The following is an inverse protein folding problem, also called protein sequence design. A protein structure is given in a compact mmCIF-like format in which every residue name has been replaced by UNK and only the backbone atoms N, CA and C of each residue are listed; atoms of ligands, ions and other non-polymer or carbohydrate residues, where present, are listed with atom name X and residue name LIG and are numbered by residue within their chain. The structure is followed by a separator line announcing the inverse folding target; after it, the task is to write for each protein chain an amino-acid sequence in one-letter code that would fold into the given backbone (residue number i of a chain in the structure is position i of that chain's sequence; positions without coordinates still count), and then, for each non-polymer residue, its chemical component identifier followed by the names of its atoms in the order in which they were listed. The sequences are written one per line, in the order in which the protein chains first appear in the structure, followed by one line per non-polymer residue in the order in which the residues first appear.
data_IF_950913199129
#
_entry.id   IF_950913199129
#
_cell.length_a   1.000
_cell.length_b   1.000
_cell.length_c   1.000
_cell.angle_alpha   90.00
_cell.angle_beta   90.00
_cell.angle_gamma   90.00
#
_symmetry.space_group_name_H-M   'P 1'
#
loop_
_entity.id
_entity.type
_entity.pdbx_description
1 polymer ?
#
# COMPACT_ATOMS: atom_id res chain seq x y z
N UNK A 1 -61.02 -30.11 39.81
CA UNK A 1 -61.28 -28.88 38.89
C UNK A 1 -59.61 -28.52 38.33
N UNK A 2 -59.49 -28.53 37.32
CA UNK A 2 -57.88 -28.66 36.69
C UNK A 2 -58.20 -27.31 35.98
N UNK A 3 -57.86 -26.09 36.44
CA UNK A 3 -57.71 -24.87 35.47
C UNK A 3 -56.46 -24.70 34.58
N UNK A 4 -57.03 -25.19 33.38
CA UNK A 4 -55.78 -24.77 32.30
C UNK A 4 -55.42 -23.75 32.43
N UNK A 5 -54.65 -23.11 32.76
CA UNK A 5 -53.53 -22.04 32.45
C UNK A 5 -53.15 -21.58 31.06
N UNK A 6 -53.94 -21.07 30.55
CA UNK A 6 -54.17 -20.93 28.84
C UNK A 6 -52.36 -20.08 28.71
N UNK A 7 -51.55 -20.62 28.01
CA UNK A 7 -50.59 -20.20 27.57
C UNK A 7 -51.21 -18.95 26.84
N UNK A 8 -50.89 -17.64 27.12
CA UNK A 8 -50.84 -16.47 26.34
C UNK A 8 -49.12 -16.48 25.68
N UNK A 9 -49.19 -17.20 24.56
CA UNK A 9 -48.30 -17.09 23.78
C UNK A 9 -47.35 -15.68 22.79
N UNK A 10 -46.81 -15.41 24.26
CA UNK A 10 -45.87 -14.12 24.14
C UNK A 10 -44.71 -14.55 23.43
N UNK A 11 -45.03 -13.91 21.69
CA UNK A 11 -43.76 -14.03 21.02
C UNK A 11 -42.60 -13.33 21.50
N UNK A 12 -41.50 -13.92 21.82
CA UNK A 12 -40.60 -13.44 22.25
C UNK A 12 -39.38 -13.32 21.32
N UNK A 13 -39.45 -13.11 20.34
CA UNK A 13 -38.73 -13.18 19.35
C UNK A 13 -38.16 -11.47 19.04
N UNK A 14 -36.84 -11.51 18.64
CA UNK A 14 -36.38 -10.70 17.97
C UNK A 14 -36.95 -10.25 16.82
N UNK A 15 -36.61 -8.68 16.58
CA UNK A 15 -37.10 -8.61 15.35
C UNK A 15 -36.65 -7.13 14.54
N UNK A 16 -35.67 -6.92 13.51
CA UNK A 16 -34.42 -6.00 13.26
C UNK A 16 -35.82 -5.21 12.54
N UNK A 17 -36.18 -3.50 13.11
CA UNK A 17 -37.25 -2.96 12.56
C UNK A 17 -36.30 -2.20 11.71
N UNK A 18 -35.11 -1.36 11.84
CA UNK A 18 -34.53 -0.45 11.02
C UNK A 18 -32.54 -0.56 10.89
N UNK A 19 -31.84 -0.51 10.23
CA UNK A 19 -30.66 -0.34 10.28
C UNK A 19 -29.91 0.65 9.28
N UNK A 20 -28.93 1.60 9.98
CA UNK A 20 -28.36 2.67 9.24
C UNK A 20 -26.64 1.69 9.45
N UNK A 21 -27.10 1.56 7.69
CA UNK A 21 -25.57 0.81 7.35
C UNK A 21 -25.01 1.69 6.05
N UNK A 22 -23.75 2.18 6.15
CA UNK A 22 -23.05 2.51 5.05
C UNK A 22 -22.84 1.72 4.13
N UNK A 23 -23.15 2.19 2.98
CA UNK A 23 -23.23 1.51 1.80
C UNK A 23 -21.74 1.80 0.76
N UNK A 24 -20.93 2.77 1.48
CA UNK A 24 -19.86 2.85 0.91
C UNK A 24 -19.07 3.56 2.31
N UNK A 25 -17.36 2.63 2.78
CA UNK A 25 -16.34 2.91 4.10
C UNK A 25 -15.43 3.00 3.49
N UNK A 26 -15.05 4.82 3.25
CA UNK A 26 -13.84 5.42 3.45
C UNK A 26 -13.13 5.08 4.16
N UNK A 27 -12.26 4.45 4.36
CA UNK A 27 -11.07 4.17 5.58
C UNK A 27 -9.61 4.94 4.88
N UNK A 28 -9.44 6.08 4.21
CA UNK A 28 -8.46 6.84 3.71
C UNK A 28 -7.39 7.20 5.28
N UNK A 29 -8.33 7.94 6.40
CA UNK A 29 -7.42 8.36 7.59
C UNK A 29 -7.82 7.45 8.07
N UNK A 30 -6.14 7.79 8.78
CA UNK A 30 -6.06 5.96 9.86
C UNK A 30 -6.81 6.51 10.89
N UNK A 31 -7.35 5.61 11.20
CA UNK A 31 -7.97 5.52 12.58
C UNK A 31 -9.65 5.71 12.79
N UNK A 32 -10.07 6.41 10.97
CA UNK A 32 -11.76 6.55 11.03
C UNK A 32 -12.29 5.09 11.70
N UNK A 33 -13.39 5.63 12.12
CA UNK A 33 -14.39 5.23 13.21
C UNK A 33 -15.59 4.85 12.26
N UNK A 34 -16.29 3.88 11.78
CA UNK A 34 -17.25 3.54 11.20
C UNK A 34 -18.00 2.95 12.48
N UNK A 35 -19.89 3.71 12.11
CA UNK A 35 -20.63 3.59 12.50
C UNK A 35 -21.84 2.51 12.10
N UNK A 36 -22.26 1.41 12.51
CA UNK A 36 -23.63 0.51 12.18
C UNK A 36 -24.26 0.58 13.31
N UNK A 37 -25.57 0.86 13.36
CA UNK A 37 -26.30 1.22 13.97
C UNK A 37 -27.82 0.29 13.57
N UNK A 38 -28.46 -0.60 14.69
CA UNK A 38 -29.64 -1.24 14.04
C UNK A 38 -30.38 -0.21 15.27
N UNK A 39 -31.99 -0.76 15.10
CA UNK A 39 -33.33 -0.95 15.48
C UNK A 39 -34.03 -2.07 15.73
N UNK A 40 -33.42 -2.80 16.93
CA UNK A 40 -34.64 -4.13 17.25
C UNK A 40 -35.64 -3.70 18.24
N UNK A 41 -36.61 -4.81 18.10
CA UNK A 41 -38.62 -4.55 18.94
C UNK A 41 -37.60 -4.83 20.24
N UNK A 42 -36.73 -5.32 20.66
CA UNK A 42 -36.82 -5.76 22.62
C UNK A 42 -34.89 -6.04 22.33
N UNK A 43 -34.65 -5.82 23.72
CA UNK A 43 -33.23 -5.82 24.13
C UNK A 43 -32.65 -7.04 24.03
N UNK A 44 -31.49 -7.48 23.39
CA UNK A 44 -30.92 -8.63 23.02
C UNK A 44 -29.54 -8.48 22.50
N UNK A 45 -28.52 -9.74 22.84
CA UNK A 45 -27.32 -9.58 22.83
C UNK A 45 -27.12 -9.27 21.08
N UNK A 46 -26.01 -8.65 20.53
CA UNK A 46 -26.42 -7.96 19.13
C UNK A 46 -24.66 -7.98 18.45
N UNK A 47 -24.37 -8.80 17.79
CA UNK A 47 -23.47 -8.78 16.88
C UNK A 47 -23.43 -8.51 15.42
N UNK A 48 -22.47 -7.92 14.70
CA UNK A 48 -22.18 -7.90 13.43
C UNK A 48 -20.76 -8.35 12.65
N UNK A 49 -20.75 -9.22 12.02
CA UNK A 49 -19.82 -9.74 11.54
C UNK A 49 -19.50 -9.12 9.90
N UNK A 50 -18.51 -9.03 9.10
CA UNK A 50 -18.36 -7.94 8.10
C UNK A 50 -17.15 -9.34 7.79
N UNK A 51 -17.31 -9.47 6.49
CA UNK A 51 -16.34 -10.10 5.41
C UNK A 51 -16.00 -9.65 4.20
N UNK A 52 -14.64 -9.97 3.99
CA UNK A 52 -14.70 -9.07 2.58
C UNK A 52 -14.57 -10.64 1.66
N UNK A 53 -15.00 -10.15 0.80
CA UNK A 53 -15.84 -11.36 -0.36
C UNK A 53 -14.60 -11.69 -1.07
N UNK A 54 -13.37 -11.01 -1.68
CA UNK A 54 -12.50 -11.98 -2.45
C UNK A 54 -11.41 -12.39 -1.16
N UNK A 55 -11.45 -12.31 -0.29
CA UNK A 55 -10.08 -12.75 0.11
C UNK A 55 -10.66 -13.46 1.69
N UNK A 56 -12.06 -13.85 1.90
CA UNK A 56 -12.68 -14.29 3.07
C UNK A 56 -12.05 -13.91 4.69
N UNK A 57 -11.46 -12.37 4.65
CA UNK A 57 -11.10 -12.39 5.59
C UNK A 57 -12.09 -11.50 6.50
N UNK A 58 -12.45 -11.20 7.98
CA UNK A 58 -13.61 -10.94 8.75
C UNK A 58 -13.15 -11.11 9.92
N UNK A 59 -14.32 -10.08 10.68
CA UNK A 59 -13.96 -9.99 11.93
C UNK A 59 -15.57 -9.86 11.94
N UNK A 60 -16.06 -9.89 13.57
CA UNK A 60 -17.08 -10.02 14.20
C UNK A 60 -16.85 -9.10 15.10
N UNK A 61 -17.95 -8.10 15.31
CA UNK A 61 -18.10 -6.49 16.21
C UNK A 61 -19.20 -7.30 17.33
N UNK A 62 -18.82 -7.07 18.36
CA UNK A 62 -19.65 -7.28 19.31
C UNK A 62 -21.01 -5.74 19.42
N UNK A 63 -21.65 -5.86 19.76
CA UNK A 63 -22.80 -5.05 20.43
C UNK A 63 -22.78 -4.48 21.93
N UNK A 64 -23.15 -3.30 22.57
CA UNK A 64 -23.28 -3.25 23.93
C UNK A 64 -23.16 -3.93 24.93
N UNK A 65 -22.77 -4.01 26.08
CA UNK A 65 -23.31 -5.05 27.07
C UNK A 65 -24.71 -4.98 27.54
N UNK A 66 -25.13 -3.54 27.65
CA UNK A 66 -26.45 -2.83 28.16
C UNK A 66 -27.33 -3.07 27.44
N UNK A 67 -27.02 -3.52 26.17
CA UNK A 67 -28.48 -4.08 25.44
C UNK A 67 -29.21 -3.62 24.85
N UNK A 68 -28.71 -2.15 24.34
CA UNK A 68 -30.11 -0.93 23.98
C UNK A 68 -30.87 -1.62 22.66
N UNK A 69 -31.44 -0.92 22.60
CA UNK A 69 -32.97 -1.25 21.47
C UNK A 69 -32.46 -0.36 20.14
N UNK A 70 -31.22 -0.01 20.28
CA UNK A 70 -30.68 0.97 18.76
C UNK A 70 -29.11 0.32 19.51
N UNK A 71 -28.69 -0.64 19.24
CA UNK A 71 -27.18 -1.29 18.99
C UNK A 71 -26.48 -0.50 18.24
N UNK A 72 -25.24 -0.23 18.65
CA UNK A 72 -24.02 0.30 17.87
C UNK A 72 -23.04 -0.11 17.98
N UNK A 73 -21.98 -0.58 16.41
CA UNK A 73 -20.96 -1.32 16.87
C UNK A 73 -20.13 -0.51 16.19
N UNK A 74 -19.05 -0.18 16.52
CA UNK A 74 -17.83 0.87 15.72
C UNK A 74 -16.83 0.01 15.21
N UNK A 75 -16.31 0.10 13.90
CA UNK A 75 -15.54 -0.75 13.15
C UNK A 75 -14.40 0.17 12.89
N UNK A 76 -13.41 0.26 13.36
CA UNK A 76 -11.56 0.98 13.21
C UNK A 76 -11.25 1.00 11.47
N UNK A 77 -11.90 -0.28 10.89
CA UNK A 77 -11.13 -0.59 9.32
C UNK A 77 -9.93 -1.32 9.57
N UNK A 78 -9.83 -2.46 10.89
CA UNK A 78 -9.35 -3.19 10.76
C UNK A 78 -9.19 -4.49 11.06
N UNK A 79 -8.90 -5.68 10.31
CA UNK A 79 -9.43 -7.42 10.65
C UNK A 79 -7.71 -7.82 10.79
N UNK A 80 -8.25 -9.18 12.20
CA UNK A 80 -6.64 -9.52 12.34
C UNK A 80 -5.85 -8.70 12.49
N UNK A 81 -5.76 -7.43 13.26
CA UNK A 81 -4.59 -6.44 13.00
C UNK A 81 -3.99 -5.58 12.13
N UNK A 82 -4.35 -6.09 10.80
CA UNK A 82 -4.07 -5.44 9.58
C UNK A 82 -5.19 -4.41 9.01
N UNK A 83 -4.89 -3.65 8.20
CA UNK A 83 -5.94 -2.88 7.68
C UNK A 83 -7.12 -3.89 6.39
N UNK A 84 -7.89 -3.67 6.85
CA UNK A 84 -9.14 -4.19 5.44
C UNK A 84 -9.29 -3.64 4.30
N UNK A 85 -8.97 -5.05 3.97
CA UNK A 85 -8.85 -4.68 2.29
C UNK A 85 -9.57 -3.66 2.01
N UNK A 86 -9.41 -3.33 0.54
CA UNK A 86 -10.60 -2.13 -0.41
C UNK A 86 -11.72 -3.22 -0.65
N UNK A 87 -12.76 -2.89 -1.50
CA UNK A 87 -13.42 -3.78 -2.58
C UNK A 87 -14.59 -4.32 -1.31
N UNK A 88 -15.75 -5.10 -2.32
CA UNK A 88 -16.73 -5.78 -1.57
C UNK A 88 -16.61 -6.53 -0.30
N UNK A 89 -17.79 -6.21 0.49
CA UNK A 89 -18.29 -6.75 1.91
C UNK A 89 -19.42 -7.54 1.92
N UNK A 90 -19.81 -8.37 2.64
CA UNK A 90 -20.81 -8.71 3.01
C UNK A 90 -20.73 -8.43 4.68
N UNK A 91 -22.15 -8.03 5.32
CA UNK A 91 -22.26 -7.89 6.51
C UNK A 91 -23.73 -8.72 7.04
N UNK A 92 -23.27 -9.64 8.33
CA UNK A 92 -24.02 -10.49 8.84
C UNK A 92 -24.91 -9.90 10.50
N UNK A 93 -25.95 -9.71 10.81
CA UNK A 93 -26.41 -9.05 11.76
C UNK A 93 -26.86 -9.77 12.38
N UNK A 94 -26.63 -10.29 13.62
CA UNK A 94 -27.64 -11.27 14.52
C UNK A 94 -27.85 -10.50 16.04
N UNK A 95 -28.94 -10.61 16.45
CA UNK A 95 -29.45 -10.00 18.00
C UNK A 95 -30.57 -11.16 18.29
N UNK A 96 -29.74 -11.84 19.68
CA UNK A 96 -29.92 -13.29 20.18
C UNK A 96 -30.93 -12.70 21.49
N UNK A 97 -32.05 -12.43 22.05
CA UNK A 97 -32.57 -12.76 23.10
C UNK A 97 -32.06 -13.26 24.41
N UNK A 98 -31.86 -12.87 25.36
CA UNK A 98 -31.28 -12.91 26.70
C UNK A 98 -31.91 -14.29 27.35
N UNK A 99 -33.19 -15.10 26.95
CA UNK A 99 -34.26 -16.37 27.17
C UNK A 99 -34.81 -16.89 25.70
N UNK A 100 -35.85 -17.23 26.30
CA UNK A 100 -36.78 -17.94 25.48
C UNK A 100 -37.24 -17.10 23.98
N UNK A 101 -37.08 -17.35 22.90
CA UNK A 101 -37.53 -16.60 21.78
C UNK A 101 -36.41 -16.95 20.55
N UNK A 102 -36.70 -16.49 19.06
CA UNK A 102 -35.62 -16.23 17.57
C UNK A 102 -35.17 -15.52 17.84
N UNK A 103 -33.84 -15.36 17.25
CA UNK A 103 -33.23 -14.27 17.00
C UNK A 103 -33.20 -13.78 15.72
N UNK A 104 -32.91 -12.49 15.73
CA UNK A 104 -33.34 -11.33 14.53
C UNK A 104 -32.17 -11.30 13.82
N UNK A 105 -31.82 -11.81 12.46
CA UNK A 105 -30.89 -11.59 11.93
C UNK A 105 -31.10 -10.88 10.32
N UNK A 106 -29.96 -9.81 9.98
CA UNK A 106 -30.41 -9.13 8.87
C UNK A 106 -28.64 -9.66 8.27
N UNK A 107 -29.07 -9.23 6.94
CA UNK A 107 -27.33 -8.97 6.20
C UNK A 107 -27.60 -7.83 4.76
N UNK A 108 -26.66 -7.48 4.15
CA UNK A 108 -26.59 -6.76 3.09
C UNK A 108 -24.81 -6.94 2.62
N UNK A 109 -24.43 -5.41 1.90
CA UNK A 109 -22.91 -5.42 1.47
C UNK A 109 -22.99 -3.94 1.76
N UNK A 110 -21.81 -3.71 1.85
CA UNK A 110 -21.09 -2.68 1.39
C UNK A 110 -19.70 -2.56 0.56
N UNK A 111 -18.81 -1.38 0.65
CA UNK A 111 -18.05 -1.53 -0.19
C UNK A 111 -16.55 -0.25 0.84
N UNK A 112 -15.49 -1.11 0.49
CA UNK A 112 -14.25 -0.20 0.92
C UNK A 112 -13.59 0.35 0.15
N UNK A 113 -13.07 1.95 0.54
CA UNK A 113 -12.46 2.45 -0.23
C UNK A 113 -11.14 3.10 -0.06
N UNK A 114 -10.14 3.56 -0.80
CA UNK A 114 -8.90 4.29 -0.42
C UNK A 114 -8.99 4.54 -1.32
N UNK A 115 -7.82 5.64 -1.35
CA UNK A 115 -6.93 6.15 -2.33
C UNK A 115 -6.53 5.39 -3.20
N UNK A 116 -5.51 4.86 -4.82
CA UNK A 116 -4.83 3.87 -4.59
C UNK A 116 -3.28 4.24 -4.42
N UNK A 117 -2.79 2.82 -3.29
CA UNK A 117 -1.02 3.50 -3.14
C UNK A 117 -0.54 3.05 -3.86
N UNK A 118 0.48 3.12 -5.35
CA UNK A 118 1.35 2.28 -5.78
C UNK A 118 2.20 1.26 -5.20
N UNK A 119 2.65 1.31 -3.39
CA UNK A 119 2.93 -0.07 -3.25
C UNK A 119 1.91 -0.61 -2.22
N UNK A 120 0.91 -0.69 -2.58
CA UNK A 120 -0.30 -1.42 -2.41
C UNK A 120 0.08 -2.48 -2.60
N UNK A 121 0.23 -3.70 -2.49
CA UNK A 121 -0.05 -5.46 -3.03
C UNK A 121 -1.01 -6.17 -2.47
N UNK A 122 -1.51 -5.68 -1.54
CA UNK A 122 -2.37 -6.45 -0.36
C UNK A 122 -4.07 -5.56 -0.29
N UNK A 123 -4.08 -4.57 -1.06
CA UNK A 123 -5.14 -3.32 -1.12
C UNK A 123 -6.10 -3.28 0.20
N UNK A 124 -5.00 -3.50 0.92
CA UNK A 124 -5.26 -2.77 2.62
C UNK A 124 -4.89 -1.61 2.83
N UNK A 125 -4.31 -0.80 1.96
CA UNK A 125 -4.40 0.80 1.91
C UNK A 125 -3.12 1.16 2.84
N UNK A 126 -2.46 0.19 3.03
CA UNK A 126 -0.96 0.33 3.89
C UNK A 126 0.14 0.14 2.53
N UNK A 127 1.41 1.21 2.87
CA UNK A 127 2.19 1.11 1.98
C UNK A 127 2.99 -0.57 2.30
N UNK A 128 3.48 -1.47 1.46
CA UNK A 128 4.20 -2.65 1.60
C UNK A 128 5.38 -2.18 0.40
N UNK A 129 6.73 -2.87 1.53
CA UNK A 129 7.81 -3.01 0.89
C UNK A 129 8.41 -4.23 0.63
N UNK A 130 8.68 -4.29 -0.82
CA UNK A 130 9.59 -5.57 -1.23
C UNK A 130 10.57 -6.17 -1.06
N UNK A 131 11.40 -7.09 -0.37
CA UNK A 131 12.82 -6.91 0.63
C UNK A 131 12.87 -8.69 -0.76
N UNK A 132 14.59 -8.84 -1.52
CA UNK A 132 14.84 -9.96 -1.53
C UNK A 132 15.90 -10.44 -0.71
N UNK A 133 15.72 -11.30 -0.56
CA UNK A 133 16.70 -12.15 0.75
C UNK A 133 18.08 -12.40 -0.56
N UNK A 134 18.78 -13.29 0.45
CA UNK A 134 20.09 -14.30 -0.25
C UNK A 134 19.61 -15.13 -0.87
N UNK A 135 18.67 -15.96 -0.73
CA UNK A 135 18.26 -17.32 -1.15
C UNK A 135 17.58 -16.92 -2.57
N UNK A 136 17.07 -15.71 -2.83
CA UNK A 136 16.13 -15.15 -4.11
C UNK A 136 14.71 -15.43 -3.91
N UNK A 137 14.75 -15.42 -2.41
CA UNK A 137 12.68 -15.47 -1.88
C UNK A 137 12.56 -13.66 -1.93
N UNK A 138 11.49 -13.16 -2.10
CA UNK A 138 10.59 -11.89 -2.37
C UNK A 138 9.73 -12.40 -1.08
N UNK A 139 10.18 -11.18 -0.63
CA UNK A 139 9.06 -10.97 0.89
C UNK A 139 8.42 -9.33 0.70
N UNK A 140 7.50 -9.65 1.03
CA UNK A 140 6.34 -8.31 1.17
C UNK A 140 6.36 -8.24 2.83
N UNK A 141 6.75 -6.73 2.99
CA UNK A 141 6.82 -6.28 4.25
C UNK A 141 5.42 -5.17 4.54
N UNK A 142 4.95 -5.48 5.28
CA UNK A 142 3.16 -4.07 5.44
C UNK A 142 3.50 -3.61 6.33
N UNK A 143 3.34 -2.05 6.08
CA UNK A 143 3.82 -1.08 7.03
C UNK A 143 2.39 -0.24 7.65
N UNK A 144 1.24 -1.11 7.76
CA UNK A 144 0.02 -0.35 8.38
C UNK A 144 -0.18 0.03 9.31
N UNK A 145 0.77 -0.41 10.43
CA UNK A 145 0.78 -0.21 11.42
C UNK A 145 1.03 1.03 12.65
N UNK A 146 1.40 1.93 11.22
CA UNK A 146 1.62 3.43 11.93
C UNK A 146 2.72 3.72 12.82
N UNK A 147 3.47 4.32 13.06
CA UNK A 147 4.07 4.88 14.60
C UNK A 147 3.86 4.23 15.63
N UNK A 148 3.87 2.95 16.03
CA UNK A 148 3.81 2.71 17.89
C UNK A 148 5.43 3.37 18.37
N UNK A 149 5.01 3.20 19.67
CA UNK A 149 6.16 3.74 20.75
C UNK A 149 6.80 5.10 19.56
N UNK A 150 6.42 5.91 18.35
CA UNK A 150 6.82 7.14 17.54
C UNK A 150 7.82 6.19 16.81
N UNK A 151 8.07 4.78 16.75
CA UNK A 151 8.89 4.25 15.70
C UNK A 151 7.55 3.36 14.38
N UNK A 152 8.27 3.34 13.04
CA UNK A 152 7.59 2.73 12.72
C UNK A 152 7.95 1.31 12.52
N UNK A 153 7.15 0.26 12.07
CA UNK A 153 7.13 -1.08 12.07
C UNK A 153 6.73 -2.24 11.08
N UNK A 154 6.98 -3.19 10.76
CA UNK A 154 6.39 -3.90 9.35
C UNK A 154 5.32 -4.17 10.40
N UNK A 155 3.86 -4.21 10.00
CA UNK A 155 2.78 -4.96 10.81
C UNK A 155 2.80 -6.58 10.55
N UNK A 156 3.46 -7.07 9.19
CA UNK A 156 3.06 -8.79 8.59
C UNK A 156 4.10 -8.65 7.74
N UNK A 157 4.86 -9.84 7.71
CA UNK A 157 5.74 -10.35 6.67
C UNK A 157 5.32 -11.32 5.81
N UNK A 158 5.24 -11.75 4.57
CA UNK A 158 4.90 -12.61 3.76
C UNK A 158 5.19 -12.90 2.65
N UNK A 159 6.02 -14.44 2.30
CA UNK A 159 6.75 -14.12 1.48
C UNK A 159 5.81 -14.75 0.02
N UNK A 160 6.30 -13.79 -0.99
CA UNK A 160 5.77 -14.02 -2.43
C UNK A 160 6.33 -14.78 -3.03
N UNK A 161 7.59 -15.06 -3.04
CA UNK A 161 8.11 -16.60 -3.19
C UNK A 161 9.32 -16.57 -3.78
N UNK A 162 10.06 -17.50 -4.51
CA UNK A 162 11.02 -17.97 -4.98
C UNK A 162 11.13 -17.31 -6.15
N UNK A 163 12.79 -17.53 -7.13
CA UNK A 163 13.21 -17.33 -8.05
C UNK A 163 13.45 -15.95 -8.67
N UNK A 164 13.52 -15.02 -7.67
CA UNK A 164 13.56 -13.55 -7.80
C UNK A 164 15.54 -13.39 -7.99
N UNK A 165 16.05 -14.25 -7.56
CA UNK A 165 17.46 -14.20 -7.93
C UNK A 165 17.56 -13.46 -9.46
N UNK A 166 17.06 -14.25 -10.45
CA UNK A 166 16.91 -14.35 -11.66
C UNK A 166 17.35 -12.65 -12.18
N UNK A 167 16.67 -11.52 -11.89
CA UNK A 167 16.25 -10.50 -11.49
C UNK A 167 17.55 -9.92 -11.02
N UNK A 168 18.88 -8.84 -11.80
CA UNK A 168 19.56 -7.98 -11.14
C UNK A 168 18.70 -6.40 -10.49
N UNK A 169 17.47 -6.61 -11.37
CA UNK A 169 16.92 -5.11 -11.04
C UNK A 169 15.57 -5.49 -10.84
N UNK A 170 14.94 -5.59 -9.33
CA UNK A 170 13.70 -5.29 -9.10
C UNK A 170 13.03 -3.84 -8.41
N UNK A 171 12.22 -3.38 -9.39
CA UNK A 171 11.56 -2.17 -9.25
C UNK A 171 9.98 -2.29 -9.30
N UNK A 172 8.92 -1.39 -8.09
CA UNK A 172 8.05 -0.91 -7.82
C UNK A 172 7.90 -0.10 -8.85
N UNK A 173 6.75 -0.54 -9.84
CA UNK A 173 6.59 0.72 -10.69
C UNK A 173 5.10 1.73 -10.65
N UNK A 174 4.41 1.25 -9.36
CA UNK A 174 3.12 1.61 -9.79
C UNK A 174 2.02 0.92 -10.59
N UNK A 175 0.96 0.93 -10.97
CA UNK A 175 -0.07 0.50 -11.87
C UNK A 175 0.16 1.22 -12.70
N UNK A 176 0.98 -0.13 -13.60
CA UNK A 176 1.34 0.22 -15.29
C UNK A 176 0.15 -0.67 -16.34
N UNK A 177 -0.69 -1.82 -14.97
CA UNK A 177 -1.61 -2.77 -16.25
C UNK A 177 -2.91 -2.40 -16.01
N UNK A 178 -3.32 -1.37 -15.39
CA UNK A 178 -4.69 -0.40 -15.08
C UNK A 178 -5.70 -0.80 -14.35
N UNK A 179 -5.03 -1.74 -13.25
CA UNK A 179 -5.84 -2.20 -12.11
C UNK A 179 -5.93 -1.35 -11.13
N UNK A 180 -6.44 -1.11 -9.95
CA UNK A 180 -5.90 -0.32 -8.71
C UNK A 180 -5.09 -0.73 -7.84
N UNK A 181 -4.10 -1.50 -7.91
CA UNK A 181 -2.91 -1.77 -7.43
C UNK A 181 -1.69 -1.54 -8.51
N UNK A 182 -0.40 -1.21 -7.03
CA UNK A 182 0.88 -1.04 -7.40
C UNK A 182 1.16 -3.33 -8.23
N UNK A 183 2.41 -2.35 -9.35
CA UNK A 183 2.58 -3.70 -10.07
C UNK A 183 4.44 -3.61 -10.20
N UNK A 184 5.38 -4.72 -10.04
CA UNK A 184 6.86 -4.32 -10.30
C UNK A 184 7.12 -4.71 -12.10
N UNK A 185 7.94 -4.70 -11.91
CA UNK A 185 9.33 -4.73 -13.11
C UNK A 185 10.47 -5.78 -12.18
N UNK A 186 10.84 -6.72 -13.10
CA UNK A 186 12.26 -7.05 -13.11
C UNK A 186 13.10 -7.06 -14.70
N UNK A 187 14.37 -6.76 -14.14
CA UNK A 187 15.29 -6.57 -15.37
C UNK A 187 16.32 -8.06 -15.26
N UNK A 188 16.38 -8.93 -15.98
CA UNK A 188 17.32 -9.98 -15.80
C UNK A 188 18.31 -9.91 -16.55
N UNK A 189 19.52 -10.95 -16.47
CA UNK A 189 20.58 -10.82 -16.77
C UNK A 189 20.78 -10.67 -18.20
N UNK A 190 19.91 -11.59 -18.92
CA UNK A 190 20.00 -11.04 -20.47
C UNK A 190 19.64 -9.82 -21.27
N UNK A 191 18.65 -8.69 -20.27
CA UNK A 191 18.51 -7.94 -20.68
C UNK A 191 17.32 -7.30 -20.98
N UNK A 192 16.69 -8.46 -20.72
CA UNK A 192 15.00 -8.96 -20.73
C UNK A 192 14.13 -7.85 -19.53
N UNK A 193 13.15 -6.97 -19.76
CA UNK A 193 12.36 -6.45 -18.73
C UNK A 193 11.11 -7.09 -18.23
N UNK A 194 10.70 -7.57 -17.34
CA UNK A 194 9.87 -8.22 -16.95
C UNK A 194 8.88 -7.56 -16.45
N UNK A 195 7.20 -7.87 -16.45
CA UNK A 195 6.35 -6.95 -15.20
C UNK A 195 5.48 -8.51 -15.27
N UNK A 196 5.08 -8.19 -13.88
CA UNK A 196 4.31 -8.51 -12.73
C UNK A 196 3.70 -8.14 -12.24
N UNK A 197 2.10 -8.39 -12.78
CA UNK A 197 1.01 -7.81 -12.42
C UNK A 197 0.71 -7.83 -10.87
N UNK A 198 0.36 -6.95 -10.33
CA UNK A 198 -0.33 -7.37 -8.56
C UNK A 198 -1.90 -8.01 -8.81
N UNK A 199 -2.18 -8.67 -7.99
CA UNK A 199 -3.25 -9.00 -7.83
C UNK A 199 -4.64 -8.51 -6.84
N UNK A 200 -3.83 -7.78 -5.94
CA UNK A 200 -4.05 -7.36 -4.30
C UNK A 200 -4.00 -8.04 -3.37
N UNK A 201 -4.02 -9.39 -3.50
CA UNK A 201 -4.03 -10.17 -2.48
C UNK A 201 -2.40 -10.17 -2.40
N UNK A 202 -1.87 -9.81 -2.54
CA UNK A 202 -0.15 -9.42 -1.79
C UNK A 202 0.67 -10.87 -3.04
N UNK A 203 -0.28 -10.63 -3.98
CA UNK A 203 0.51 -11.50 -5.11
C UNK A 203 0.46 -11.29 -6.52
N UNK A 204 1.10 -12.33 -7.29
CA UNK A 204 1.09 -11.36 -8.55
C UNK A 204 0.35 -12.27 -9.88
N UNK A 205 0.39 -11.85 -10.94
CA UNK A 205 0.65 -13.06 -11.89
C UNK A 205 1.82 -13.30 -12.52
N UNK A 206 1.14 -14.05 -13.13
CA UNK A 206 2.44 -14.87 -13.77
C UNK A 206 2.68 -13.81 -15.08
N UNK A 207 4.33 -13.61 -14.95
CA UNK A 207 5.26 -12.34 -15.40
C UNK A 207 4.88 -12.16 -17.24
N UNK A 208 5.29 -11.46 -17.54
CA UNK A 208 4.95 -10.62 -19.02
C UNK A 208 5.96 -10.20 -19.10
N UNK A 209 6.68 -10.32 -20.41
CA UNK A 209 7.84 -9.96 -20.71
C UNK A 209 7.80 -8.42 -21.64
N UNK A 210 8.14 -7.42 -21.30
CA UNK A 210 7.46 -5.79 -21.72
C UNK A 210 8.94 -5.86 -22.64
N UNK A 211 10.19 -6.10 -22.82
CA UNK A 211 10.75 -5.78 -23.73
C UNK A 211 12.20 -6.46 -23.59
N UNK A 212 12.99 -6.43 -24.56
CA UNK A 212 14.68 -7.08 -24.47
C UNK A 212 15.64 -5.90 -24.81
N UNK A 213 16.79 -5.61 -24.76
CA UNK A 213 17.62 -4.67 -24.99
C UNK A 213 18.36 -4.04 -23.81
N UNK A 214 17.44 -4.04 -22.72
CA UNK A 214 17.25 -3.06 -21.34
C UNK A 214 18.85 -3.27 -20.60
N UNK A 215 19.74 -4.45 -21.34
CA UNK A 215 21.22 -4.46 -20.48
C UNK A 215 22.39 -3.56 -20.64
N UNK A 216 21.69 -2.42 -21.27
CA UNK A 216 22.56 -0.76 -21.59
C UNK A 216 21.90 -0.34 -20.75
N UNK A 217 20.91 -0.38 -19.70
CA UNK A 217 20.84 0.45 -18.47
C UNK A 217 21.66 -0.15 -17.08
N UNK A 218 21.98 0.96 -16.78
CA UNK A 218 22.56 0.43 -15.45
C UNK A 218 21.70 0.90 -13.92
N UNK A 219 20.92 1.58 -14.35
CA UNK A 219 19.77 2.28 -13.30
C UNK A 219 18.53 2.17 -14.16
N UNK A 220 17.40 1.65 -13.20
CA UNK A 220 16.08 1.86 -13.86
C UNK A 220 14.92 2.19 -12.41
N UNK A 221 14.30 3.30 -12.24
CA UNK A 221 13.95 3.52 -11.15
C UNK A 221 11.79 3.87 -12.00
N UNK A 222 11.05 3.75 -11.24
CA UNK A 222 9.59 4.27 -12.02
C UNK A 222 8.51 4.17 -10.79
N UNK A 223 7.28 4.32 -10.82
CA UNK A 223 6.20 4.55 -9.73
C UNK A 223 5.78 5.47 -9.62
N UNK A 224 6.35 6.96 -10.15
CA UNK A 224 5.68 8.06 -10.15
C UNK A 224 5.55 8.74 -11.43
N UNK A 225 4.10 9.42 -11.65
CA UNK A 225 3.88 10.07 -12.85
C UNK A 225 4.23 11.39 -12.76
N UNK A 226 5.52 11.44 -13.74
CA UNK A 226 6.65 12.48 -14.24
C UNK A 226 5.94 13.16 -15.46
N UNK A 227 4.91 12.79 -15.97
CA UNK A 227 4.39 13.44 -17.10
C UNK A 227 2.94 14.22 -16.63
N UNK A 228 2.66 13.72 -15.44
CA UNK A 228 1.07 14.44 -14.75
C UNK A 228 -0.02 14.02 -15.97
N UNK A 229 0.09 12.47 -16.47
CA UNK A 229 -1.75 11.94 -17.26
C UNK A 229 -1.96 11.19 -16.65
N UNK A 230 -1.24 10.81 -15.18
CA UNK A 230 -1.60 10.07 -14.17
C UNK A 230 -1.62 8.65 -14.04
N UNK A 231 -0.50 8.30 -14.84
CA UNK A 231 -0.02 6.74 -15.17
C UNK A 231 1.86 6.96 -14.78
N UNK A 232 1.96 6.02 -14.18
CA UNK A 232 3.64 6.08 -13.32
C UNK A 232 4.05 5.82 -14.44
N UNK A 233 5.33 6.43 -14.69
CA UNK A 233 6.71 6.14 -15.91
C UNK A 233 7.71 5.76 -15.23
N UNK A 234 8.86 5.64 -15.84
CA UNK A 234 9.82 4.66 -15.97
C UNK A 234 10.74 5.82 -16.54
N UNK A 235 12.26 5.64 -15.33
CA UNK A 235 13.38 6.39 -15.66
C UNK A 235 14.17 5.25 -15.85
N UNK A 236 15.00 5.25 -16.84
CA UNK A 236 16.13 4.53 -16.94
C UNK A 236 17.38 5.23 -17.50
N UNK A 237 18.70 5.10 -16.66
CA UNK A 237 20.00 5.42 -17.11
C UNK A 237 20.72 4.38 -18.03
N UNK A 238 21.15 5.02 -19.17
CA UNK A 238 22.15 4.13 -19.61
C UNK A 238 23.89 4.53 -19.25
N UNK A 239 24.89 3.60 -20.06
CA UNK A 239 26.17 3.91 -19.45
C UNK A 239 27.17 5.02 -19.84
N UNK A 240 26.58 5.59 -20.55
CA UNK A 240 26.65 7.39 -21.42
C UNK A 240 26.74 8.26 -20.21
N UNK A 241 25.71 7.58 -19.14
CA UNK A 241 25.01 8.35 -17.97
C UNK A 241 23.71 9.63 -18.89
N UNK A 242 23.45 8.74 -19.95
CA UNK A 242 21.80 9.40 -20.59
C UNK A 242 20.88 8.97 -19.64
N UNK A 243 19.87 9.56 -19.27
CA UNK A 243 19.02 9.29 -18.38
C UNK A 243 17.86 9.11 -19.64
N UNK A 244 16.38 8.26 -19.75
CA UNK A 244 15.79 8.01 -21.17
C UNK A 244 14.40 8.04 -19.90
N UNK A 245 13.22 8.55 -20.61
CA UNK A 245 11.57 8.61 -20.30
C UNK A 245 10.99 7.49 -20.55
N UNK A 246 10.29 6.80 -20.37
CA UNK A 246 9.34 5.71 -20.74
C UNK A 246 7.79 6.14 -20.18
N UNK A 247 7.17 6.74 -21.36
CA UNK A 247 5.79 7.37 -20.12
C UNK A 247 4.91 5.86 -19.86
N UNK A 248 4.17 5.49 -19.31
CA UNK A 248 2.99 4.87 -18.73
C UNK A 248 1.87 5.04 -19.90
N UNK A 249 1.47 3.76 -20.43
CA UNK A 249 0.48 3.87 -21.29
C UNK A 249 -0.78 3.38 -20.62
N UNK A 250 -0.68 2.86 -19.45
CA UNK A 250 -1.96 2.18 -18.90
C UNK A 250 -2.31 0.29 -19.20
N UNK A 251 -1.83 0.30 -20.19
CA UNK A 251 -2.33 -1.26 -21.35
C UNK A 251 -0.99 -2.22 -20.81
N UNK A 252 -1.60 -2.87 -19.97
CA UNK A 252 -0.29 -4.05 -19.78
C UNK A 252 0.11 -5.01 -20.90
N UNK A 253 0.09 -5.46 -21.77
CA UNK A 253 0.23 -5.58 -22.87
C UNK A 253 1.58 -5.19 -23.46
N UNK A 254 1.77 -3.59 -23.57
CA UNK A 254 2.39 -2.52 -23.62
C UNK A 254 2.55 -1.41 -22.89
N UNK A 255 3.48 -1.68 -21.76
CA UNK A 255 2.95 -0.70 -20.34
C UNK A 255 3.91 0.40 -20.51
N UNK A 256 4.76 0.59 -21.22
CA UNK A 256 5.39 1.76 -22.02
C UNK A 256 5.50 2.42 -23.61
N UNK A 257 5.42 3.02 -23.51
CA UNK A 257 5.97 3.93 -24.61
C UNK A 257 7.11 4.29 -25.43
N UNK A 258 7.75 4.58 -26.62
CA UNK A 258 8.53 4.96 -27.28
C UNK A 258 9.73 5.87 -26.41
N UNK A 259 10.84 5.55 -25.75
CA UNK A 259 11.88 6.12 -24.31
C UNK A 259 11.46 8.02 -25.82
N UNK A 260 12.11 8.68 -24.76
CA UNK A 260 12.37 10.05 -24.73
C UNK A 260 13.84 10.26 -24.36
N UNK A 261 14.19 11.18 -24.54
CA UNK A 261 15.45 11.43 -23.78
C UNK A 261 15.33 12.19 -23.27
N UNK A 262 15.99 12.33 -21.75
CA UNK A 262 16.39 13.63 -20.77
C UNK A 262 17.50 14.38 -20.53
N UNK A 263 18.02 13.84 -22.06
CA UNK A 263 20.03 14.72 -21.84
C UNK A 263 20.72 13.50 -20.82
N UNK A 264 22.22 13.70 -21.22
CA UNK A 264 23.10 13.61 -20.18
C UNK A 264 23.33 14.11 -19.09
N UNK A 265 24.50 13.49 -18.10
CA UNK A 265 24.74 14.15 -17.21
C UNK A 265 23.97 12.95 -15.99
N UNK A 266 23.57 12.36 -15.92
CA UNK A 266 22.98 11.33 -15.26
C UNK A 266 23.68 10.00 -14.33
N UNK A 267 25.23 9.87 -15.44
CA UNK A 267 26.32 9.29 -15.17
C UNK A 267 27.00 9.74 -13.55
N UNK A 268 26.78 10.70 -12.58
CA UNK A 268 27.61 10.92 -12.08
C UNK A 268 26.74 10.75 -10.49
N UNK A 269 25.04 9.99 -10.97
CA UNK A 269 24.51 9.34 -9.52
C UNK A 269 25.01 7.84 -9.82
N UNK A 270 24.92 7.55 -8.40
CA UNK A 270 25.23 5.95 -7.90
C UNK A 270 23.66 5.34 -8.10
N UNK A 271 22.30 6.25 -7.68
CA UNK A 271 21.27 5.86 -7.53
C UNK A 271 20.29 6.80 -7.66
N UNK A 272 19.44 6.15 -8.10
CA UNK A 272 18.09 7.46 -8.68
C UNK A 272 16.99 6.98 -8.53
N UNK A 273 15.71 7.12 -7.56
CA UNK A 273 14.52 6.76 -7.26
C UNK A 273 13.21 7.89 -7.01
N UNK A 274 12.80 7.40 -8.09
CA UNK A 274 11.16 8.08 -8.17
C UNK A 274 10.16 7.99 -6.93
N UNK A 275 9.96 8.94 -6.23
CA UNK A 275 9.98 9.24 -5.32
C UNK A 275 7.90 10.14 -4.97
N UNK A 276 7.71 9.99 -6.09
CA UNK A 276 5.87 10.58 -5.80
C UNK A 276 6.00 12.07 -5.92
N UNK A 277 5.54 13.07 -5.96
CA UNK A 277 5.05 14.47 -5.47
C UNK A 277 5.24 14.88 -4.45
N UNK A 278 6.66 14.60 -4.17
CA UNK A 278 7.43 15.28 -2.47
C UNK A 278 7.22 16.62 -2.24
N UNK A 279 6.96 17.64 -3.68
CA UNK A 279 7.69 18.86 -2.84
C UNK A 279 6.18 19.82 -3.33
N UNK A 280 4.94 18.73 -3.66
CA UNK A 280 3.99 19.81 -4.18
C UNK A 280 3.94 20.31 -5.52
N UNK A 281 4.87 19.68 -5.84
CA UNK A 281 4.80 20.35 -8.02
C UNK A 281 3.78 19.84 -8.05
N UNK A 282 3.72 19.91 -9.86
CA UNK A 282 2.68 19.58 -11.00
C UNK A 282 2.58 17.95 -10.89
N UNK A 283 3.64 17.45 -10.49
CA UNK A 283 4.30 15.89 -10.83
C UNK A 283 4.82 15.48 -9.58
N UNK A 284 4.94 14.04 -10.24
CA UNK A 284 6.20 13.21 -9.17
C UNK A 284 7.51 13.91 -9.75
N UNK A 285 8.46 13.79 -8.45
CA UNK A 285 9.84 13.84 -8.27
C UNK A 285 10.85 12.83 -8.74
N UNK A 286 12.12 13.29 -8.70
CA UNK A 286 12.99 11.93 -8.44
C UNK A 286 13.94 12.20 -7.42
N UNK A 287 14.50 11.80 -6.99
CA UNK A 287 16.14 12.03 -5.57
C UNK A 287 17.05 11.25 -5.90
N UNK A 288 17.87 11.91 -6.60
CA UNK A 288 19.34 11.36 -7.21
C UNK A 288 20.19 11.19 -6.47
N UNK A 289 21.01 10.12 -5.70
CA UNK A 289 22.27 10.03 -4.90
C UNK A 289 23.60 9.84 -5.65
N UNK A 290 24.54 11.32 -5.71
CA UNK A 290 25.46 11.15 -6.72
C UNK A 290 26.80 10.54 -5.56
N UNK A 291 28.06 9.86 -6.11
CA UNK A 291 29.31 9.06 -5.41
C UNK A 291 29.77 9.44 -4.13
N UNK A 292 29.56 11.03 -4.32
CA UNK A 292 29.84 11.73 -3.06
C UNK A 292 29.46 11.28 -1.65
N UNK A 293 27.83 10.68 -1.64
CA UNK A 293 26.98 10.59 -0.97
C UNK A 293 26.22 11.85 -0.74
N UNK A 294 25.85 12.95 -1.57
CA UNK A 294 24.75 13.99 -1.31
C UNK A 294 23.83 13.28 -2.46
N UNK A 295 22.76 13.56 -1.92
CA UNK A 295 21.25 13.76 -2.09
C UNK A 295 20.93 14.91 -3.33
N UNK A 296 20.08 14.59 -4.22
CA UNK A 296 19.71 15.48 -5.28
C UNK A 296 18.48 15.44 -5.38
N UNK A 297 17.83 16.57 -5.09
CA UNK A 297 16.15 16.27 -5.76
C UNK A 297 16.16 17.22 -7.18
N UNK A 298 15.32 16.52 -8.17
CA UNK A 298 14.73 16.95 -9.44
C UNK A 298 13.17 16.77 -9.44
N UNK A 299 13.11 18.13 -9.46
CA UNK A 299 11.51 18.57 -9.33
C UNK A 299 10.68 18.37 -10.55
N UNK A 300 9.64 17.50 -10.75
CA UNK A 300 9.11 17.30 -11.89
C UNK A 300 8.04 17.96 -12.55
N UNK A 301 8.19 18.61 -13.97
CA UNK A 301 7.08 20.08 -14.02
C UNK A 301 5.90 19.11 -14.67
N UNK A 302 5.82 18.41 -14.96
CA UNK A 302 4.77 17.72 -15.47
C UNK A 302 4.43 17.41 -16.79
N UNK A 303 5.67 17.55 -17.25
CA UNK A 303 6.11 17.03 -19.21
C UNK A 303 6.93 16.40 -18.76
N UNK A 304 7.18 15.58 -18.29
CA UNK A 304 8.26 14.64 -17.97
C UNK A 304 9.92 15.02 -17.91
N UNK A 305 10.04 16.42 -18.12
CA UNK A 305 11.22 17.22 -17.69
C UNK A 305 11.16 18.04 -16.41
N UNK A 306 12.10 18.11 -15.70
CA UNK A 306 12.84 18.57 -14.54
C UNK A 306 13.03 19.65 -14.32
N UNK A 307 13.09 20.49 -13.10
CA UNK A 307 13.62 22.01 -13.08
C UNK A 307 15.25 21.54 -12.37
N UNK A 308 16.14 22.54 -12.39
CA UNK A 308 17.21 22.26 -11.99
C UNK A 308 17.49 22.24 -10.75
N UNK A 309 18.22 21.03 -10.51
CA UNK A 309 18.38 20.11 -9.19
C UNK A 309 18.85 20.57 -8.06
N UNK A 310 17.92 20.42 -7.14
CA UNK A 310 18.53 21.46 -5.85
C UNK A 310 19.11 20.00 -4.67
N UNK A 311 20.30 20.60 -3.99
CA UNK A 311 20.93 19.59 -3.14
C UNK A 311 19.88 19.25 -1.83
N UNK A 312 19.87 18.44 -1.31
CA UNK A 312 18.96 18.18 -0.49
C UNK A 312 19.86 18.02 0.84
N UNK A 313 21.15 17.23 0.75
CA UNK A 313 21.91 16.71 2.06
C UNK A 313 23.14 16.14 1.67
N UNK A 314 24.31 15.83 2.25
CA UNK A 314 25.02 14.68 2.47
C UNK A 314 25.05 13.78 3.43
N UNK A 315 25.84 12.73 2.99
CA UNK A 315 25.77 11.67 4.33
C UNK A 315 24.90 10.45 3.78
N UNK A 316 24.18 10.65 2.44
CA UNK A 316 23.05 9.58 2.36
C UNK A 316 24.07 8.32 1.43
N UNK A 317 25.33 7.78 1.69
CA UNK A 317 25.85 6.70 1.51
C UNK A 317 25.95 5.45 2.56
N UNK A 318 25.51 6.44 4.32
CA UNK A 318 25.12 5.51 5.15
C UNK A 318 23.73 4.09 4.40
N UNK A 319 23.36 4.65 3.20
CA UNK A 319 21.98 3.42 2.81
C UNK A 319 22.61 2.69 1.75
N UNK A 320 22.83 1.65 1.71
CA UNK A 320 22.92 0.52 0.72
C UNK A 320 22.03 0.96 -0.65
N UNK A 321 20.67 1.12 -0.21
CA UNK A 321 18.97 1.19 -1.06
C UNK A 321 18.10 2.57 -0.51
N UNK A 322 17.41 3.26 -1.33
CA UNK A 322 16.58 4.39 -1.48
C UNK A 322 15.62 3.75 -2.10
N UNK A 323 14.29 3.64 -1.56
CA UNK A 323 12.98 3.32 -2.15
C UNK A 323 12.37 4.52 -2.10
N UNK A 324 11.57 4.93 -2.70
CA UNK A 324 10.28 5.33 -3.19
C UNK A 324 9.12 4.69 -2.46
N UNK A 325 8.82 5.22 -1.17
CA UNK A 325 7.77 4.04 -0.62
C UNK A 325 5.99 4.19 -0.77
N UNK A 326 5.84 5.02 -1.30
CA UNK A 326 4.27 5.88 -1.61
C UNK A 326 3.95 6.30 0.19
N UNK A 327 2.70 6.87 -0.25
CA UNK A 327 2.60 7.55 1.61
C UNK A 327 2.28 6.51 2.73
N UNK A 328 3.50 6.76 3.84
CA UNK A 328 3.53 5.64 4.75
C UNK A 328 3.16 6.06 5.96
N UNK A 329 2.78 7.11 6.01
CA UNK A 329 2.07 7.97 7.46
C UNK A 329 0.56 7.88 6.54
N UNK A 330 0.16 8.09 5.86
CA UNK A 330 -1.28 8.47 5.71
C UNK A 330 -1.09 9.75 5.56
N UNK A 331 -0.74 10.78 5.50
CA UNK A 331 -0.27 12.39 5.15
C UNK A 331 -0.76 12.82 3.75
N UNK A 332 -0.55 12.26 3.10
CA UNK A 332 -1.23 12.09 0.92
C UNK A 332 0.34 12.57 0.82
N UNK A 333 0.81 12.37 1.36
CA UNK A 333 2.51 12.61 0.47
C UNK A 333 2.90 11.59 0.32
N UNK A 334 4.13 11.00 -0.84
CA UNK A 334 4.77 9.88 -0.88
C UNK A 334 6.06 10.09 0.10
N UNK A 335 6.54 9.15 0.37
CA UNK A 335 7.69 9.20 1.42
C UNK A 335 9.08 8.60 0.94
N UNK A 336 10.06 8.35 1.33
CA UNK A 336 11.33 7.80 1.01
C UNK A 336 11.79 6.62 2.41
N UNK A 337 12.13 5.72 1.83
CA UNK A 337 12.93 4.53 3.25
C UNK A 337 14.31 4.46 2.05
N UNK A 338 15.48 4.62 3.77
CA UNK A 338 16.83 5.03 3.66
C UNK A 338 16.81 3.23 4.03
N UNK A 339 17.33 2.23 3.74
CA UNK A 339 17.95 1.21 3.78
C UNK A 339 19.43 0.72 3.84
N UNK A 340 20.06 0.32 5.33
CA UNK A 340 21.32 0.54 5.26
C UNK A 340 21.91 -0.26 6.31
N UNK A 341 23.03 -0.84 6.57
CA UNK A 341 23.81 -1.47 7.86
C UNK A 341 24.04 -0.83 9.30
N UNK A 342 23.51 0.40 9.23
CA UNK A 342 23.47 0.98 10.59
C UNK A 342 22.04 1.04 10.90
N UNK A 343 21.22 0.76 10.13
CA UNK A 343 19.48 0.94 10.34
C UNK A 343 18.85 1.09 8.87
N UNK A 344 17.88 1.36 9.03
CA UNK A 344 16.54 1.29 7.90
C UNK A 344 15.67 2.84 8.89
N UNK A 345 15.39 4.02 7.83
CA UNK A 345 14.57 5.26 8.30
C UNK A 345 13.35 5.52 7.46
N UNK A 346 12.49 5.66 7.62
CA UNK A 346 11.29 6.89 6.61
C UNK A 346 11.81 8.05 6.74
N UNK A 347 12.04 8.58 5.94
CA UNK A 347 12.16 10.13 5.40
C UNK A 347 10.63 10.55 5.09
N UNK A 348 9.83 11.16 5.83
CA UNK A 348 8.49 11.46 5.77
C UNK A 348 8.67 12.76 5.02
N UNK A 349 8.21 13.42 3.88
CA UNK A 349 7.78 14.26 2.80
C UNK A 349 7.04 15.35 3.42
N UNK A 350 7.70 16.43 3.33
CA UNK A 350 7.05 18.00 4.25
C UNK A 350 6.45 18.50 3.29
N UNK A 351 6.61 18.21 1.89
CA UNK A 351 5.68 18.74 1.00
C UNK A 351 6.29 20.23 0.63
N UNK A 352 7.93 20.70 0.69
CA UNK A 352 8.54 21.80 0.51
C UNK A 352 9.96 21.41 0.03
N UNK A 353 10.45 21.82 -1.18
CA UNK A 353 11.50 21.70 -2.16
C UNK A 353 12.70 21.51 -1.59
N UNK A 354 12.75 23.20 -0.45
CA UNK A 354 13.99 23.42 0.72
C UNK A 354 14.29 22.30 0.93
N UNK A 355 13.61 21.73 1.86
CA UNK A 355 13.72 20.94 3.00
C UNK A 355 12.81 19.38 3.04
N UNK A 356 12.68 18.57 1.85
CA UNK A 356 11.48 17.66 1.09
C UNK A 356 11.42 16.49 2.46
N UNK A 357 12.78 16.18 3.40
CA UNK A 357 12.36 15.24 4.73
C UNK A 357 12.39 15.45 5.75
N UNK A 358 11.58 14.76 6.61
CA UNK A 358 11.83 14.83 7.89
C UNK A 358 11.60 12.85 8.54
N UNK A 359 13.27 12.97 8.66
CA UNK A 359 13.34 11.83 8.95
C UNK A 359 12.86 11.32 10.74
N UNK A 360 12.42 9.91 10.45
CA UNK A 360 11.78 9.42 11.26
C UNK A 360 12.41 7.88 11.89
N UNK A 361 12.29 7.91 13.06
CA UNK A 361 12.75 6.21 13.67
C UNK A 361 12.30 5.25 12.97
N UNK A 362 12.64 3.88 12.48
CA UNK A 362 11.67 2.71 12.05
C UNK A 362 12.62 1.36 13.09
N UNK A 363 11.67 0.78 13.11
CA UNK A 363 12.15 -0.86 13.37
C UNK A 363 12.13 -1.83 12.05
N UNK A 364 11.76 -1.24 10.95
CA UNK A 364 12.32 -2.02 9.80
C UNK A 364 13.69 -2.45 9.75
N UNK A 365 13.49 -3.63 9.57
CA UNK A 365 15.06 -4.42 9.21
C UNK A 365 16.09 -4.03 10.90
N UNK A 366 16.30 -3.73 11.53
CA UNK A 366 16.41 -3.63 13.04
C UNK A 366 17.14 -4.80 13.42
N UNK A 367 16.54 -6.13 13.03
CA UNK A 367 16.83 -7.01 13.93
C UNK A 367 18.76 -7.46 13.43
N UNK A 368 19.24 -8.43 14.42
CA UNK A 368 20.44 -9.04 14.01
C UNK A 368 20.45 -8.90 12.51
N UNK A 369 21.32 -8.58 11.89
CA UNK A 369 21.76 -9.01 10.45
C UNK A 369 20.54 -8.54 9.22
N UNK A 370 19.70 -7.87 9.53
CA UNK A 370 18.12 -7.68 8.57
C UNK A 370 19.01 -6.05 7.88
N UNK A 371 19.77 -5.41 8.71
CA UNK A 371 20.27 -4.21 7.69
C UNK A 371 21.60 -4.62 6.66
N UNK A 372 21.25 -5.93 6.14
CA UNK A 372 22.69 -6.40 5.03
C UNK A 372 21.96 -7.38 5.05
N UNK A 373 20.64 -8.20 4.94
CA UNK A 373 20.00 -9.49 4.49
C UNK A 373 19.28 -9.20 3.46
N UNK A 374 19.14 -8.14 2.78
CA UNK A 374 18.21 -8.02 1.23
C UNK A 374 19.21 -7.64 0.30
N UNK A 375 19.30 -8.03 -0.96
CA UNK A 375 19.69 -7.52 -1.66
C UNK A 375 19.09 -6.70 -2.87
N UNK A 376 17.91 -6.80 -2.67
CA UNK A 376 17.21 -5.71 -3.17
C UNK A 376 15.90 -5.24 -2.52
N UNK A 377 15.77 -4.02 -2.12
CA UNK A 377 14.14 -3.26 -1.71
C UNK A 377 13.60 -2.36 -3.02
N UNK A 378 12.20 -2.87 -3.19
CA UNK A 378 11.43 -2.30 -4.17
C UNK A 378 10.04 -1.74 -3.25
#
# INVERSE_FOLDING_TARGET
MVTEVASTGRNFAVTVLDSKVPTTVDLQQPGTKVRWEWTISRSAFAMVTLTHVATGKKITLPGPDDRPLNPVMEWNGVIDGVGAPNGAYTWHFVAIPGGIGSAARASGTFQVTRQANPHDYNDNGSTDLLARDSSGTLWRDDLFDGPVDGQYKSAGRSAVGGGWQTYKHIEAVGNIGGAAHGDVVGLDANGDLWSHLAKGDGTFAPRTKVGYGWQVYNKITGGSDLTGDGRPDLVATDGSGTAWLYKGTGDWAKPYATRVSLGGGWGVYNQITAVGNIAGGAAGDLVARDTSGVLWLHLGKGDGTFAPRTRIGGGWNMFSQLVGAGDVDGDGRPDLIGYGAEGTYLYRATGGWETPFTRVSTRLYDGPGEGTAYSSLA
#
